data_IF_292548920466
#
_entry.id   IF_292548920466
#
_cell.length_a   1.000
_cell.length_b   1.000
_cell.length_c   1.000
_cell.angle_alpha   90.00
_cell.angle_beta   90.00
_cell.angle_gamma   90.00
#
_symmetry.space_group_name_H-M   'P 1'
#
loop_
_entity.id
_entity.type
_entity.pdbx_description
1 polymer ?
#
# COMPACT_ATOMS: atom_id res chain seq x y z
N UNK A 1 -12.54 1.60 -19.24
CA UNK A 1 -13.43 0.49 -18.79
C UNK A 1 -13.67 0.40 -17.54
N UNK A 2 -15.03 -0.15 -16.77
CA UNK A 2 -15.46 -0.92 -15.83
C UNK A 2 -14.70 -1.86 -15.13
N UNK A 3 -13.80 -2.41 -16.11
CA UNK A 3 -12.85 -3.43 -15.39
C UNK A 3 -11.14 -2.70 -14.80
N UNK A 4 -10.98 -1.75 -15.12
CA UNK A 4 -9.79 -0.96 -15.10
C UNK A 4 -9.78 -0.54 -13.72
N UNK A 5 -11.13 -0.57 -13.02
CA UNK A 5 -11.18 -0.26 -11.64
C UNK A 5 -10.83 -1.49 -10.43
N UNK A 6 -11.39 -2.60 -11.20
CA UNK A 6 -10.80 -4.28 -10.55
C UNK A 6 -9.57 -4.51 -10.84
N UNK A 7 -8.65 -4.01 -11.93
CA UNK A 7 -7.72 -4.11 -12.07
C UNK A 7 -6.38 -3.41 -11.29
N UNK A 8 -6.74 -2.26 -11.20
CA UNK A 8 -5.95 -1.04 -10.15
C UNK A 8 -6.38 -1.63 -9.07
N UNK A 9 -7.30 -2.07 -8.29
CA UNK A 9 -7.34 -2.80 -7.43
C UNK A 9 -6.74 -3.56 -7.28
N UNK A 10 -6.68 -4.76 -7.86
CA UNK A 10 -5.40 -6.07 -7.78
C UNK A 10 -3.84 -5.85 -7.66
N UNK A 11 -3.80 -4.39 -8.23
CA UNK A 11 -2.37 -4.26 -7.96
C UNK A 11 -2.16 -2.34 -8.66
N UNK A 12 -2.34 -2.14 -6.98
CA UNK A 12 -2.28 -0.40 -7.29
C UNK A 12 -1.12 -0.17 -7.77
N UNK A 13 -1.08 1.30 -8.68
CA UNK A 13 0.18 1.88 -9.20
C UNK A 13 0.26 2.96 -8.86
N UNK A 14 1.52 3.73 -8.30
CA UNK A 14 1.53 4.97 -8.32
C UNK A 14 2.79 5.87 -9.18
N UNK A 15 2.14 7.00 -10.04
CA UNK A 15 3.48 7.61 -10.71
C UNK A 15 3.94 8.87 -9.40
N UNK A 16 5.19 9.39 -10.28
CA UNK A 16 5.54 9.83 -9.05
C UNK A 16 4.70 11.55 -8.59
N UNK A 17 4.01 11.66 -10.13
CA UNK A 17 2.90 12.82 -9.65
C UNK A 17 1.90 13.03 -8.56
N UNK A 18 1.68 11.44 -8.61
CA UNK A 18 0.45 11.10 -7.72
C UNK A 18 1.41 11.24 -5.97
N UNK A 19 1.86 10.86 -6.23
CA UNK A 19 3.16 10.17 -5.20
C UNK A 19 3.15 12.03 -4.33
N UNK A 20 3.53 12.86 -4.95
CA UNK A 20 3.91 14.12 -4.78
C UNK A 20 2.09 14.77 -4.06
N UNK A 21 1.39 14.74 -4.82
CA UNK A 21 0.06 14.94 -4.74
C UNK A 21 -0.63 14.16 -3.25
N UNK A 22 -0.09 12.86 -2.70
CA UNK A 22 -0.12 12.48 -1.56
C UNK A 22 0.10 13.33 -0.34
N UNK A 23 1.27 13.73 -0.65
CA UNK A 23 2.25 14.46 0.27
C UNK A 23 1.02 16.10 0.24
N UNK A 24 0.76 16.56 -0.37
CA UNK A 24 -0.24 17.67 -0.66
C UNK A 24 -1.67 17.89 -0.19
N UNK A 25 -2.33 16.70 -0.53
CA UNK A 25 -3.98 16.68 -0.06
C UNK A 25 -4.10 15.77 0.79
N UNK A 26 -4.83 16.21 1.79
CA UNK A 26 -5.56 15.29 3.08
C UNK A 26 -6.72 15.27 2.20
N UNK A 27 -7.08 14.40 1.28
CA UNK A 27 -8.55 13.98 0.72
C UNK A 27 -8.87 12.91 1.25
N UNK A 28 -10.19 12.75 1.59
CA UNK A 28 -10.52 11.53 2.06
C UNK A 28 -11.20 10.61 0.65
N UNK A 29 -10.65 9.68 0.83
CA UNK A 29 -11.23 8.55 -0.45
C UNK A 29 -12.78 8.10 0.22
N UNK A 30 -13.43 7.69 -1.07
CA UNK A 30 -14.68 6.76 -0.82
C UNK A 30 -14.57 5.64 -1.23
N UNK A 31 -14.99 4.77 -0.43
CA UNK A 31 -14.98 3.00 -0.95
C UNK A 31 -16.44 2.78 -1.15
N UNK A 32 -16.10 1.75 -2.03
CA UNK A 32 -17.75 1.29 -2.63
C UNK A 32 -19.06 1.37 -1.56
N UNK A 33 -18.97 0.61 -0.72
CA UNK A 33 -19.72 0.57 0.40
C UNK A 33 -20.39 2.46 0.64
N UNK A 34 -19.82 3.04 0.77
CA UNK A 34 -19.81 4.74 0.77
C UNK A 34 -18.90 5.49 1.56
N UNK A 35 -18.64 4.47 2.25
CA UNK A 35 -17.66 4.87 3.58
C UNK A 35 -16.59 6.16 3.20
N UNK A 36 -16.44 7.04 4.52
CA UNK A 36 -14.99 7.64 3.31
C UNK A 36 -14.07 7.49 4.77
N UNK A 37 -12.65 7.26 4.04
CA UNK A 37 -11.80 6.79 4.78
C UNK A 37 -9.85 7.87 4.08
N UNK A 38 -9.15 7.61 4.50
CA UNK A 38 -7.92 8.20 4.15
C UNK A 38 -6.81 7.61 3.75
N UNK A 39 -6.58 7.27 2.52
CA UNK A 39 -5.55 6.40 2.24
C UNK A 39 -4.28 6.50 3.23
N UNK A 40 -3.64 5.18 3.60
CA UNK A 40 -2.92 4.86 4.42
C UNK A 40 -3.47 4.55 5.99
N UNK A 41 -4.59 5.54 6.46
CA UNK A 41 -5.25 5.32 7.68
C UNK A 41 -6.58 4.32 7.08
N UNK A 42 -6.19 3.15 7.03
CA UNK A 42 -6.96 1.79 7.18
C UNK A 42 -6.77 0.85 7.65
N UNK A 43 -7.54 0.08 8.12
CA UNK A 43 -7.24 -1.31 9.01
C UNK A 43 -6.47 -2.23 8.50
N UNK A 44 -6.00 -2.49 9.13
CA UNK A 44 -5.51 -4.27 8.92
C UNK A 44 -6.33 -5.28 9.64
N UNK A 45 -6.35 -6.23 9.03
CA UNK A 45 -6.87 -7.78 9.25
C UNK A 45 -6.18 -7.68 10.51
N UNK A 46 -6.78 -7.98 12.01
CA UNK A 46 -5.82 -8.94 12.97
C UNK A 46 -6.70 -10.47 12.80
N UNK A 47 -5.07 -11.05 12.03
CA UNK A 47 -5.85 -12.91 11.74
C UNK A 47 -5.47 -13.60 13.03
N UNK A 48 -4.63 -13.15 13.92
CA UNK A 48 -4.82 -13.83 15.30
C UNK A 48 -4.55 -13.01 16.56
N UNK A 49 -3.17 -13.01 16.57
CA UNK A 49 -2.47 -12.03 17.40
C UNK A 49 -1.03 -11.31 16.95
N UNK A 50 -1.31 -11.01 15.69
CA UNK A 50 -0.53 -10.08 15.21
C UNK A 50 -0.64 -8.47 15.29
N UNK A 51 -1.47 -8.49 15.82
CA UNK A 51 -1.64 -6.64 16.22
C UNK A 51 -0.18 -5.71 16.20
N UNK A 52 0.74 -6.71 16.81
CA UNK A 52 2.14 -5.90 17.17
C UNK A 52 2.84 -5.76 16.06
N UNK A 53 2.49 -6.72 15.16
CA UNK A 53 3.01 -6.80 13.75
C UNK A 53 2.16 -5.58 12.81
N UNK A 54 0.95 -5.03 13.42
CA UNK A 54 0.03 -4.60 12.36
C UNK A 54 0.64 -3.27 12.88
N UNK A 55 0.70 -3.06 14.11
CA UNK A 55 1.31 -1.61 14.74
C UNK A 55 2.61 -1.20 13.69
N UNK A 56 3.78 -2.55 13.97
CA UNK A 56 4.70 -1.78 13.30
C UNK A 56 4.52 -1.48 11.64
N UNK A 57 3.83 -2.13 10.71
CA UNK A 57 3.45 -1.80 9.66
C UNK A 57 3.10 -0.73 9.41
N UNK A 58 1.93 -0.16 10.16
CA UNK A 58 1.42 0.95 10.36
C UNK A 58 2.25 2.47 10.69
N UNK A 59 3.14 1.73 11.62
CA UNK A 59 3.87 3.32 11.96
C UNK A 59 5.16 3.33 10.26
N UNK A 60 5.51 1.98 9.80
CA UNK A 60 6.43 2.01 8.99
C UNK A 60 6.03 2.83 7.70
N UNK A 61 4.59 2.67 7.75
CA UNK A 61 3.74 2.76 6.54
C UNK A 61 3.88 4.33 5.90
N UNK A 62 3.81 5.25 7.19
CA UNK A 62 3.68 6.83 6.89
C UNK A 62 4.88 7.03 7.12
N UNK A 63 6.33 6.16 7.48
CA UNK A 63 7.29 6.88 7.14
C UNK A 63 7.40 7.74 5.85
N UNK A 64 7.37 9.08 5.28
CA UNK A 64 7.01 9.17 3.85
C UNK A 64 8.29 8.74 2.95
N UNK A 65 9.77 9.09 3.04
CA UNK A 65 10.61 8.73 2.17
C UNK A 65 10.98 6.87 2.27
N UNK A 66 10.36 5.98 3.11
CA UNK A 66 10.02 4.53 3.25
C UNK A 66 8.97 4.42 2.39
N UNK A 67 7.85 4.92 2.28
CA UNK A 67 6.64 4.65 1.94
C UNK A 67 6.78 5.04 0.72
N UNK A 68 7.45 5.96 -0.48
CA UNK A 68 7.48 6.56 -1.38
C UNK A 68 8.25 5.34 -1.92
N UNK A 69 9.40 5.15 -1.26
CA UNK A 69 10.27 3.76 -2.00
C UNK A 69 9.49 2.45 -2.49
N UNK A 70 8.40 2.29 -1.20
CA UNK A 70 8.08 1.24 -1.69
C UNK A 70 6.44 1.24 -2.42
N UNK A 71 5.83 2.52 -2.78
CA UNK A 71 4.87 2.88 -3.50
C UNK A 71 4.99 2.39 -4.97
N UNK A 72 6.69 2.56 -5.48
CA UNK A 72 6.70 2.28 -7.01
C UNK A 72 7.88 1.13 -6.48
N UNK A 73 7.45 -0.12 -7.35
CA UNK A 73 7.61 -1.30 -7.34
C UNK A 73 9.05 -1.41 -7.93
N UNK A 74 9.20 -0.63 -9.15
CA UNK A 74 10.54 -0.27 -9.91
C UNK A 74 11.77 0.08 -8.82
N UNK A 75 11.69 1.05 -7.99
CA UNK A 75 12.68 0.91 -7.13
C UNK A 75 13.54 0.01 -6.55
N UNK A 76 12.78 -1.48 -6.09
CA UNK A 76 12.81 -2.31 -5.54
C UNK A 76 13.31 -3.33 -6.47
N UNK A 77 12.31 -3.65 -7.55
CA UNK A 77 12.24 -5.04 -8.13
C UNK A 77 13.31 -5.56 -8.61
N UNK A 78 14.12 -4.52 -9.09
CA UNK A 78 15.56 -4.88 -10.32
C UNK A 78 16.50 -4.94 -9.11
N UNK A 79 16.73 -4.87 -7.92
CA UNK A 79 17.53 -5.09 -6.67
C UNK A 79 18.37 -6.49 -6.90
N UNK A 80 19.51 -6.64 -7.28
CA UNK A 80 20.04 -7.68 -7.77
C UNK A 80 20.66 -8.49 -6.29
N UNK A 81 20.33 -10.11 -6.29
CA UNK A 81 19.80 -10.86 -4.95
C UNK A 81 20.89 -12.51 -5.47
N UNK A 82 21.76 -12.69 -3.95
CA UNK A 82 21.79 -14.15 -4.20
C UNK A 82 20.97 -15.38 -4.43
N UNK A 83 20.91 -16.21 -5.73
CA UNK A 83 20.42 -17.29 -5.81
C UNK A 83 19.91 -17.91 -4.14
N UNK A 84 18.43 -18.13 -4.12
CA UNK A 84 17.97 -18.49 -2.57
C UNK A 84 17.65 -17.62 -1.80
N UNK A 85 17.41 -16.94 -2.08
CA UNK A 85 17.42 -15.41 -1.52
C UNK A 85 15.72 -15.86 -0.88
N UNK A 86 15.26 -15.92 -0.08
CA UNK A 86 13.78 -16.05 0.84
C UNK A 86 13.11 -14.78 1.52
N UNK A 87 14.53 -14.11 1.79
CA UNK A 87 14.15 -12.71 2.61
C UNK A 87 13.44 -11.60 1.76
N UNK A 88 14.29 -11.88 0.78
CA UNK A 88 13.40 -10.74 -0.33
C UNK A 88 11.97 -10.84 -0.42
N UNK A 89 11.41 -11.68 -0.56
CA UNK A 89 9.96 -11.87 -0.70
C UNK A 89 9.37 -11.26 0.68
N UNK A 90 10.10 -10.66 1.49
CA UNK A 90 9.51 -9.75 2.52
C UNK A 90 9.65 -8.35 1.98
N UNK A 91 10.49 -7.76 1.17
CA UNK A 91 10.75 -6.96 0.45
C UNK A 91 9.34 -6.40 -0.61
N UNK A 92 9.37 -7.50 -1.03
CA UNK A 92 8.24 -7.69 -2.34
C UNK A 92 6.91 -7.55 -2.00
N UNK A 93 6.37 -8.19 -0.67
CA UNK A 93 5.06 -8.48 -0.23
C UNK A 93 4.79 -6.83 1.20
N UNK A 94 5.90 -6.17 1.32
CA UNK A 94 5.39 -4.97 2.44
C UNK A 94 5.52 -4.11 0.67
N UNK A 95 6.10 -4.23 -0.08
CA UNK A 95 5.60 -3.18 -1.15
C UNK A 95 4.25 -3.32 -2.00
N UNK A 96 3.79 -4.27 -1.82
CA UNK A 96 2.46 -4.47 -2.22
C UNK A 96 1.60 -4.15 -1.40
N UNK A 97 1.54 -4.40 -0.07
CA UNK A 97 1.25 -4.07 1.10
C UNK A 97 0.93 -2.51 1.54
N UNK A 98 2.11 -1.55 0.92
CA UNK A 98 1.92 -0.14 0.94
C UNK A 98 1.34 0.14 -0.06
N UNK A 99 1.15 -0.51 -1.41
CA UNK A 99 -0.09 -0.05 -2.58
C UNK A 99 -1.43 -0.04 -2.26
N UNK A 100 -1.44 -0.89 -1.58
CA UNK A 100 -3.04 -1.51 -1.12
C UNK A 100 -3.60 -0.42 0.38
N UNK A 101 -2.68 -0.03 1.24
CA UNK A 101 -2.86 0.82 2.41
C UNK A 101 -2.62 2.29 1.32
N UNK A 102 -2.66 2.25 0.67
CA UNK A 102 -2.31 4.30 0.35
C UNK A 102 -2.94 4.01 -0.81
N UNK A 103 -3.99 3.16 -1.34
CA UNK A 103 -4.91 3.32 -2.12
C UNK A 103 -6.03 4.09 -2.32
N UNK A 104 -5.91 5.03 -3.26
CA UNK A 104 -7.14 6.13 -2.88
C UNK A 104 -8.32 5.58 -3.30
N UNK A 105 -8.55 4.56 -4.09
CA UNK A 105 -9.69 3.97 -4.73
C UNK A 105 -9.83 1.96 -4.16
N UNK A 106 -9.97 2.15 -3.18
CA UNK A 106 -10.10 0.72 -2.26
C UNK A 106 -11.31 0.63 -2.26
N UNK A 107 -12.03 -0.53 -2.61
CA UNK A 107 -13.21 -1.36 -2.79
C UNK A 107 -13.85 -1.09 -1.05
N UNK A 108 -12.72 -1.27 -0.01
CA UNK A 108 -13.14 -1.40 1.28
C UNK A 108 -12.26 -0.88 1.66
N UNK A 109 -12.57 -0.74 3.53
CA UNK A 109 -11.59 0.32 4.43
C UNK A 109 -10.55 -0.77 5.24
N UNK A 110 -10.54 -2.09 4.92
CA UNK A 110 -9.66 -2.29 5.35
C UNK A 110 -8.85 -3.66 4.00
N UNK A 111 -7.71 -4.13 4.57
CA UNK A 111 -6.79 -4.40 3.70
C UNK A 111 -6.12 -5.42 4.55
N UNK A 112 -5.76 -7.11 4.06
CA UNK A 112 -5.44 -8.53 4.71
C UNK A 112 -4.36 -8.54 3.33
#
# INVERSE_FOLDING_TARGET
>A
SSLDDIKYLLNPTFTEEHIKCLEAQVKLSRAIDGSLYMPGIVGLNNIKANDYCNVVLQALSHVIPLRNYFLREENYSNVKRPPGDSAYLLVQRYGELMRKLWNPRNFKTHVS
#
